data_IF_927761716134
#
_entry.id   IF_927761716134
#
_cell.length_a   1.000
_cell.length_b   1.000
_cell.length_c   1.000
_cell.angle_alpha   90.00
_cell.angle_beta   90.00
_cell.angle_gamma   90.00
#
_symmetry.space_group_name_H-M   'P 1'
#
loop_
_entity.id
_entity.type
_entity.pdbx_description
1 polymer ?
#
# COMPACT_ATOMS: atom_id res chain seq x y z
N UNK A 1 -0.89 20.72 -3.01
CA UNK A 1 -0.90 19.42 -4.13
C UNK A 1 -1.20 18.33 -3.66
N UNK A 2 -2.05 17.25 -4.19
CA UNK A 2 -1.96 16.08 -3.72
C UNK A 2 -0.99 14.93 -3.95
N UNK A 3 -0.72 14.23 -3.12
CA UNK A 3 0.54 13.52 -3.32
C UNK A 3 -0.23 11.96 -3.93
N UNK A 4 0.18 11.41 -4.85
CA UNK A 4 0.08 9.88 -5.10
C UNK A 4 1.18 9.10 -4.26
N UNK A 5 0.24 7.61 -2.88
CA UNK A 5 1.70 6.78 -2.82
C UNK A 5 1.45 5.49 -3.21
N UNK A 6 2.29 5.24 -4.27
CA UNK A 6 1.73 3.51 -4.82
C UNK A 6 2.82 2.69 -4.50
N UNK A 7 2.37 1.83 -4.59
CA UNK A 7 2.82 0.51 -3.72
C UNK A 7 2.54 -0.80 -4.55
N UNK A 8 3.80 -1.47 -4.99
CA UNK A 8 3.16 -2.40 -5.55
C UNK A 8 4.26 -3.68 -4.62
N UNK A 9 3.05 -4.68 -4.44
CA UNK A 9 3.60 -6.04 -4.01
C UNK A 9 3.71 -7.21 -4.48
N UNK A 10 4.80 -8.00 -3.94
CA UNK A 10 4.90 -9.37 -4.95
C UNK A 10 5.09 -10.23 -3.44
N UNK A 11 4.32 -11.18 -3.71
CA UNK A 11 4.09 -12.06 -2.21
C UNK A 11 5.75 -13.44 -2.13
N UNK A 12 6.13 -13.43 -1.29
CA UNK A 12 7.13 -13.94 -0.77
C UNK A 12 6.77 -15.63 -0.60
N UNK A 13 7.42 -16.50 -1.07
CA UNK A 13 7.38 -17.74 -1.37
C UNK A 13 6.47 -18.42 -0.19
N UNK A 14 5.28 -19.14 -0.31
CA UNK A 14 4.25 -20.02 0.43
C UNK A 14 2.97 -18.69 0.89
N UNK A 15 3.29 -16.98 0.56
CA UNK A 15 2.28 -16.46 0.60
C UNK A 15 0.93 -16.80 -0.31
N UNK A 16 -0.21 -17.39 0.10
CA UNK A 16 -1.19 -17.64 -0.92
C UNK A 16 -2.34 -16.70 -1.23
N UNK A 17 -3.17 -16.44 -2.11
CA UNK A 17 -4.14 -15.29 -2.59
C UNK A 17 -5.11 -14.72 -1.29
N UNK A 18 -5.54 -15.68 -0.73
CA UNK A 18 -6.43 -15.23 0.60
C UNK A 18 -5.39 -14.87 2.12
N UNK A 19 -3.91 -14.88 1.98
CA UNK A 19 -3.22 -13.82 2.65
C UNK A 19 -3.36 -12.65 2.53
N UNK A 20 -3.33 -12.46 0.99
CA UNK A 20 -2.87 -10.92 0.01
C UNK A 20 -4.32 -10.51 0.48
N UNK A 21 -5.45 -11.00 0.31
CA UNK A 21 -6.78 -10.51 0.18
C UNK A 21 -7.01 -9.91 2.04
N UNK A 22 -6.61 -10.54 2.56
CA UNK A 22 -6.25 -10.30 4.08
C UNK A 22 -5.51 -8.85 4.57
N UNK A 23 -4.06 -8.81 3.73
CA UNK A 23 -3.23 -7.60 3.74
C UNK A 23 -3.95 -6.64 3.09
N UNK A 24 -4.59 -6.95 1.63
CA UNK A 24 -5.42 -5.70 1.63
C UNK A 24 -6.35 -5.05 2.20
N UNK A 25 -7.15 -5.74 2.88
CA UNK A 25 -8.36 -5.43 3.32
C UNK A 25 -8.01 -4.29 4.47
N UNK A 26 -6.98 -5.21 5.24
CA UNK A 26 -5.83 -4.30 6.16
C UNK A 26 -5.69 -2.54 5.62
N UNK A 27 -4.86 -2.56 4.28
CA UNK A 27 -4.54 -1.61 3.79
C UNK A 27 -5.85 -0.46 3.47
N UNK A 28 -6.62 -1.12 3.24
CA UNK A 28 -7.81 -0.10 2.76
C UNK A 28 -8.64 0.07 4.14
N UNK A 29 -8.33 -0.23 5.07
CA UNK A 29 -8.67 0.60 7.07
C UNK A 29 -7.75 1.61 6.73
N UNK A 30 -7.35 1.49 6.46
CA UNK A 30 -6.44 3.07 6.97
C UNK A 30 -6.90 4.62 6.28
N UNK A 31 -7.86 4.51 5.95
CA UNK A 31 -8.66 5.31 5.40
C UNK A 31 -8.46 6.73 7.02
N UNK A 32 -8.88 6.31 7.96
CA UNK A 32 -8.86 7.28 9.16
C UNK A 32 -7.86 8.01 9.53
N UNK A 33 -6.35 7.52 8.52
CA UNK A 33 -5.13 8.69 9.17
C UNK A 33 -5.14 9.82 8.73
N UNK A 34 -5.08 10.58 9.38
CA UNK A 34 -4.78 12.02 9.17
C UNK A 34 -4.13 12.04 7.47
N UNK A 35 -4.80 13.53 6.52
CA UNK A 35 -4.14 13.27 5.34
C UNK A 35 -4.45 12.03 4.11
N UNK A 36 -5.35 11.51 4.80
CA UNK A 36 -5.55 10.27 3.40
C UNK A 36 -7.20 10.70 2.67
N UNK A 37 -6.97 10.86 1.56
CA UNK A 37 -7.91 11.18 0.98
C UNK A 37 -8.75 10.15 0.35
N UNK A 38 -8.00 8.81 0.11
CA UNK A 38 -8.62 8.35 -0.65
C UNK A 38 -7.47 6.77 -0.65
N UNK A 39 -7.71 5.71 -0.74
CA UNK A 39 -7.16 4.47 -0.90
C UNK A 39 -7.83 3.45 -1.75
N UNK A 40 -7.27 2.99 -2.88
CA UNK A 40 -7.82 1.95 -3.73
C UNK A 40 -6.56 0.56 -3.67
N UNK A 41 -6.93 -0.39 -3.91
CA UNK A 41 -5.92 -1.71 -3.67
C UNK A 41 -6.53 -2.77 -4.46
N UNK A 42 -6.20 -3.52 -4.94
CA UNK A 42 -6.90 -4.55 -6.27
C UNK A 42 -5.14 -5.56 -6.24
N UNK A 43 -5.42 -6.88 -6.99
CA UNK A 43 -4.99 -7.54 -7.58
C UNK A 43 -4.79 -7.53 -9.11
N UNK A 44 -3.26 -7.50 -9.35
CA UNK A 44 -2.59 -7.04 -10.88
C UNK A 44 -3.66 -8.25 -11.80
N UNK A 45 -3.98 -7.36 -13.10
CA UNK A 45 -4.49 -8.38 -14.04
C UNK A 45 -4.07 -8.64 -15.33
N UNK A 46 -2.57 -7.86 -15.34
CA UNK A 46 -1.47 -8.14 -16.28
C UNK A 46 -0.21 -8.54 -15.93
N UNK A 47 0.66 -9.18 -16.85
CA UNK A 47 1.81 -9.54 -17.33
C UNK A 47 3.39 -8.33 -16.41
N UNK A 48 3.07 -7.01 -16.58
CA UNK A 48 3.55 -6.18 -17.09
C UNK A 48 4.40 -5.39 -15.79
N UNK A 49 4.00 -6.04 -14.46
CA UNK A 49 4.20 -5.31 -13.47
C UNK A 49 5.38 -6.05 -12.83
N UNK A 50 6.35 -6.91 -13.54
CA UNK A 50 7.90 -7.32 -13.22
C UNK A 50 7.67 -8.41 -12.02
N UNK A 51 6.34 -9.36 -11.97
CA UNK A 51 6.31 -10.21 -10.67
C UNK A 51 4.90 -9.98 -9.68
N UNK A 52 5.27 -8.17 -9.36
CA UNK A 52 4.21 -7.72 -8.20
C UNK A 52 2.83 -8.52 -9.17
N UNK A 53 2.04 -8.96 -7.89
CA UNK A 53 0.86 -9.58 -7.93
C UNK A 53 -0.29 -8.50 -7.12
N UNK A 54 -0.20 -7.41 -6.59
CA UNK A 54 -1.02 -6.06 -6.14
C UNK A 54 -0.76 -4.63 -5.88
N UNK A 55 -1.61 -4.41 -6.01
CA UNK A 55 -1.24 -2.60 -6.49
C UNK A 55 -2.32 -2.12 -5.18
N UNK A 56 -1.37 -0.77 -4.72
CA UNK A 56 -2.13 -0.07 -3.85
C UNK A 56 -1.74 1.33 -4.18
N UNK A 57 -2.90 2.20 -4.39
CA UNK A 57 -2.57 3.74 -4.29
C UNK A 57 -3.26 4.38 -3.42
N UNK A 58 -2.52 5.47 -2.70
CA UNK A 58 -2.60 5.93 -1.55
C UNK A 58 -2.66 7.59 -1.84
N UNK A 59 -3.81 8.39 -2.12
CA UNK A 59 -3.71 9.59 -2.06
C UNK A 59 -4.14 10.24 -0.94
N UNK A 60 -3.14 11.05 -0.50
CA UNK A 60 -2.68 11.87 0.23
C UNK A 60 -2.97 13.28 -0.12
N UNK A 61 -3.23 14.21 0.83
CA UNK A 61 -3.86 15.86 1.00
C UNK A 61 -3.01 16.55 0.14
N UNK A 62 -1.07 15.96 0.69
CA UNK A 62 0.12 16.92 0.32
C UNK A 62 0.40 15.75 0.83
N UNK A 63 2.06 16.41 -0.12
CA UNK A 63 3.40 15.35 0.11
C UNK A 63 3.62 15.37 1.73
N UNK A 64 3.45 17.57 2.58
CA UNK A 64 3.56 17.04 3.78
C UNK A 64 2.81 15.93 4.61
N UNK A 65 1.66 15.40 4.26
CA UNK A 65 1.04 14.55 4.86
C UNK A 65 1.64 12.80 4.77
N UNK A 66 2.70 12.74 4.29
CA UNK A 66 3.12 11.50 3.71
C UNK A 66 4.25 10.95 4.96
N UNK A 67 5.21 12.13 5.62
CA UNK A 67 5.65 11.72 6.86
C UNK A 67 4.78 10.68 8.19
N UNK A 68 3.69 11.80 8.68
CA UNK A 68 2.82 11.26 9.56
C UNK A 68 1.79 10.22 9.09
N UNK A 69 1.32 9.83 7.86
CA UNK A 69 0.92 8.39 7.47
C UNK A 69 1.97 7.38 7.38
N UNK A 70 3.43 7.21 7.21
CA UNK A 70 3.94 6.63 7.18
C UNK A 70 4.31 6.32 8.69
N UNK A 71 4.49 7.08 9.66
CA UNK A 71 4.74 7.25 10.68
C UNK A 71 3.54 6.64 11.71
N UNK A 72 2.17 6.71 11.53
CA UNK A 72 1.08 6.52 11.87
C UNK A 72 1.21 4.92 12.49
N UNK A 73 0.92 4.89 13.99
CA UNK A 73 1.49 3.46 14.50
C UNK A 73 0.19 2.33 13.67
N UNK A 74 -0.68 2.20 12.93
CA UNK A 74 -1.87 1.54 12.39
C UNK A 74 -1.26 1.38 10.94
N UNK A 75 -0.72 2.36 10.61
CA UNK A 75 0.30 1.94 9.33
C UNK A 75 1.43 0.96 9.36
N UNK A 76 2.30 1.41 10.50
CA UNK A 76 3.09 0.53 11.09
C UNK A 76 2.98 -0.69 11.26
N UNK A 77 2.02 -1.13 11.94
CA UNK A 77 1.30 -2.56 12.03
C UNK A 77 1.30 -3.26 10.58
N UNK A 78 0.54 -2.45 9.78
CA UNK A 78 0.42 -2.97 8.55
C UNK A 78 1.91 -2.89 7.98
N UNK A 79 2.83 -1.93 7.24
CA UNK A 79 3.85 -1.95 7.05
C UNK A 79 4.73 -3.44 7.26
N UNK A 80 4.71 -3.56 8.82
CA UNK A 80 5.87 -5.03 8.91
C UNK A 80 5.05 -5.73 8.77
N UNK A 81 3.95 -5.78 8.76
CA UNK A 81 2.75 -7.49 7.84
C UNK A 81 3.20 -7.57 6.58
N UNK A 82 3.45 -6.58 5.99
CA UNK A 82 3.73 -6.35 3.92
C UNK A 82 5.28 -6.16 4.11
N UNK A 83 6.14 -6.49 4.81
CA UNK A 83 7.21 -6.72 4.64
C UNK A 83 7.71 -8.03 5.59
N UNK A 84 6.78 -8.82 6.30
CA UNK A 84 6.89 -9.89 6.31
C UNK A 84 6.40 -10.77 4.96
N UNK A 85 5.29 -10.48 4.54
CA UNK A 85 4.69 -11.16 3.26
C UNK A 85 5.24 -11.51 1.70
N UNK A 86 5.61 -9.86 1.82
CA UNK A 86 6.13 -9.68 0.43
C UNK A 86 7.27 -8.76 0.54
N UNK A 87 7.54 -9.08 -1.15
CA UNK A 87 8.55 -7.63 -1.49
C UNK A 87 7.54 -6.47 -1.94
N UNK A 88 7.98 -5.18 -1.13
CA UNK A 88 7.40 -4.34 -1.29
C UNK A 88 8.59 -2.84 -2.24
N UNK A 89 7.88 -2.36 -3.23
CA UNK A 89 8.07 -1.23 -3.86
C UNK A 89 6.95 -0.16 -3.91
N UNK A 90 8.06 1.05 -3.68
CA UNK A 90 6.84 2.01 -3.27
C UNK A 90 7.43 3.45 -4.34
N UNK A 91 6.59 4.03 -4.95
CA UNK A 91 6.82 5.13 -5.55
C UNK A 91 5.75 6.66 -5.04
N UNK A 92 6.29 7.73 -4.84
CA UNK A 92 5.68 8.48 -4.04
C UNK A 92 5.64 9.81 -5.34
N UNK A 93 4.90 10.49 -5.85
CA UNK A 93 4.81 11.82 -6.53
C UNK A 93 3.90 12.52 -6.42
N UNK A 94 3.94 13.62 -6.57
CA UNK A 94 2.32 14.99 -6.59
C UNK A 94 1.97 14.65 -7.74
N UNK A 95 0.69 14.94 -7.57
CA UNK A 95 -0.41 15.09 -8.88
C UNK A 95 0.17 16.82 -9.76
#
# INVERSE_FOLDING_TARGET
>A
MALEHMVWLTPKSGVGADKMEEILTSIRALTHIPGVIAISAGRNITDRAGGATHGVLVTLESDGALPGYLQHPDHQAVGDSLREHCEVLALDYER
#
